data_IF_949334357734
#
_entry.id   IF_949334357734
#
_cell.length_a   1.000
_cell.length_b   1.000
_cell.length_c   1.000
_cell.angle_alpha   90.00
_cell.angle_beta   90.00
_cell.angle_gamma   90.00
#
_symmetry.space_group_name_H-M   'P 1'
#
loop_
_entity.id
_entity.type
_entity.pdbx_description
1 polymer ?
#
# COMPACT_ATOMS: atom_id res chain seq x y z
N UNK A 1 -3.29 3.16 -13.89
CA UNK A 1 -2.46 2.98 -15.23
C UNK A 1 -3.45 1.38 -15.22
N UNK A 2 -3.28 0.28 -14.59
CA UNK A 2 -3.64 -1.01 -14.09
C UNK A 2 -4.88 -1.40 -14.51
N UNK A 3 -5.71 -0.57 -14.20
CA UNK A 3 -7.37 -0.54 -13.77
C UNK A 3 -7.93 -0.40 -15.23
N UNK A 4 -7.21 0.82 -16.17
CA UNK A 4 -7.87 0.77 -17.64
C UNK A 4 -6.96 0.18 -18.33
N UNK A 5 -6.23 -0.85 -18.21
CA UNK A 5 -5.49 -1.81 -18.74
C UNK A 5 -6.20 -3.06 -18.42
N UNK A 6 -6.86 -3.25 -17.57
CA UNK A 6 -7.70 -4.53 -17.25
C UNK A 6 -9.23 -4.46 -17.63
N UNK A 7 -9.41 -3.25 -18.00
CA UNK A 7 -10.93 -2.61 -18.84
C UNK A 7 -10.76 -3.01 -20.51
N UNK A 8 -9.77 -2.87 -20.75
CA UNK A 8 -9.24 -3.01 -22.44
C UNK A 8 -8.97 -4.86 -22.49
N UNK A 9 -8.25 -5.27 -21.71
CA UNK A 9 -7.92 -6.34 -22.04
C UNK A 9 -8.66 -7.67 -21.66
N UNK A 10 -9.07 -7.29 -20.51
CA UNK A 10 -9.87 -8.46 -19.47
C UNK A 10 -8.91 -8.39 -18.15
N UNK A 11 -9.41 -9.34 -17.11
CA UNK A 11 -8.89 -9.82 -15.62
C UNK A 11 -7.90 -11.12 -16.42
N UNK A 12 -6.84 -11.01 -15.55
CA UNK A 12 -5.72 -11.80 -16.23
C UNK A 12 -5.66 -13.56 -15.05
N UNK A 13 -5.61 -14.42 -15.30
CA UNK A 13 -5.84 -15.52 -14.71
C UNK A 13 -4.86 -15.24 -13.49
N UNK A 14 -4.75 -15.69 -12.53
CA UNK A 14 -4.48 -15.74 -11.05
C UNK A 14 -3.00 -16.18 -11.21
N UNK A 15 -1.81 -16.19 -10.28
CA UNK A 15 -0.46 -16.74 -10.71
C UNK A 15 -0.57 -18.34 -9.92
N UNK A 16 0.07 -19.21 -10.52
CA UNK A 16 -0.02 -20.19 -9.73
C UNK A 16 0.41 -20.21 -8.38
N UNK A 17 -0.57 -21.23 -7.61
CA UNK A 17 0.02 -21.37 -6.16
C UNK A 17 -0.16 -19.96 -5.29
N UNK A 18 -0.82 -18.87 -5.92
CA UNK A 18 -0.38 -17.72 -5.47
C UNK A 18 -2.68 -17.58 -5.47
N UNK A 19 -2.56 -17.11 -3.93
CA UNK A 19 -4.00 -17.17 -3.60
C UNK A 19 -4.84 -15.78 -3.63
N UNK A 20 -3.56 -14.90 -3.53
CA UNK A 20 -4.07 -13.36 -4.00
C UNK A 20 -4.61 -12.90 -5.50
N UNK A 21 -5.89 -12.09 -5.14
CA UNK A 21 -5.48 -11.34 -6.62
C UNK A 21 -4.75 -10.11 -6.85
N UNK A 22 -4.91 -10.08 -8.09
CA UNK A 22 -4.11 -9.16 -8.87
C UNK A 22 -3.63 -7.90 -8.11
N UNK A 23 -4.79 -7.32 -7.62
CA UNK A 23 -5.36 -5.90 -6.90
C UNK A 23 -4.38 -5.63 -5.67
N UNK A 24 -4.27 -7.46 -4.65
CA UNK A 24 -3.39 -7.69 -3.60
C UNK A 24 -2.17 -7.31 -3.75
N UNK A 25 -1.96 -8.18 -5.14
CA UNK A 25 -0.03 -8.20 -5.33
C UNK A 25 0.54 -7.22 -5.82
N UNK A 26 -0.37 -6.12 -6.22
CA UNK A 26 -0.24 -5.10 -6.64
C UNK A 26 0.11 -3.84 -5.20
N UNK A 27 -0.43 -3.97 -4.50
CA UNK A 27 -0.11 -3.66 -3.03
C UNK A 27 1.11 -4.23 -2.40
N UNK A 28 0.56 -5.14 -2.16
CA UNK A 28 2.00 -6.72 -1.64
C UNK A 28 3.36 -5.98 -2.03
N UNK A 29 3.49 -6.24 -3.44
CA UNK A 29 5.01 -5.80 -4.11
C UNK A 29 4.77 -4.36 -3.77
N UNK A 30 4.30 -2.97 -3.68
CA UNK A 30 4.75 -1.49 -3.22
C UNK A 30 5.42 -1.93 -2.07
N UNK A 31 4.44 -2.37 -1.17
CA UNK A 31 4.76 -2.49 0.41
C UNK A 31 6.25 -3.47 0.44
N UNK A 32 6.80 -4.20 -0.74
CA UNK A 32 8.15 -4.79 -0.40
C UNK A 32 8.93 -3.84 -0.61
N UNK A 33 8.95 -3.17 -1.48
CA UNK A 33 10.11 -1.85 -1.79
C UNK A 33 10.74 -1.27 -0.12
N UNK A 34 9.54 -1.15 0.64
CA UNK A 34 9.78 -0.69 2.07
C UNK A 34 10.02 -1.41 3.06
N UNK A 35 10.33 -3.14 2.75
CA UNK A 35 10.32 -3.96 3.91
C UNK A 35 12.17 -3.75 4.03
N UNK A 36 12.41 -3.85 5.11
CA UNK A 36 13.51 -3.56 5.50
C UNK A 36 13.80 -3.05 7.08
N UNK A 37 14.95 -3.64 7.89
CA UNK A 37 15.22 -2.97 9.21
C UNK A 37 15.79 -2.05 9.52
N UNK A 38 15.76 -1.24 10.82
CA UNK A 38 16.32 0.11 11.45
C UNK A 38 16.57 -0.11 12.70
N UNK A 39 18.09 0.02 12.99
CA UNK A 39 18.43 0.42 13.99
C UNK A 39 17.51 1.68 15.01
N UNK A 40 17.40 1.32 15.84
CA UNK A 40 16.75 2.94 16.55
C UNK A 40 17.33 4.07 17.01
N UNK A 41 18.23 4.24 16.69
CA UNK A 41 18.84 5.52 16.59
C UNK A 41 19.24 6.03 15.20
N UNK A 42 19.33 4.68 13.84
CA UNK A 42 18.95 5.54 12.26
C UNK A 42 17.41 6.26 12.52
N UNK A 43 16.87 5.20 13.38
CA UNK A 43 15.48 5.90 12.92
C UNK A 43 15.20 7.00 13.35
N UNK A 44 15.32 7.16 14.94
CA UNK A 44 15.09 8.50 15.49
C UNK A 44 16.23 9.69 14.54
N UNK A 45 17.55 9.67 14.07
CA UNK A 45 17.94 10.23 13.18
C UNK A 45 17.30 10.18 11.81
N UNK A 46 16.81 9.56 11.10
CA UNK A 46 16.00 9.97 10.13
C UNK A 46 15.00 10.67 10.79
N UNK A 47 14.07 10.52 11.72
CA UNK A 47 13.11 11.42 11.45
C UNK A 47 13.09 12.47 11.75
N UNK A 48 14.54 12.97 12.43
CA UNK A 48 14.92 14.33 12.75
C UNK A 48 15.52 15.01 11.59
N UNK A 49 16.32 14.28 10.88
CA UNK A 49 16.81 15.29 9.74
C UNK A 49 16.37 14.81 8.00
N UNK A 50 15.85 13.37 8.03
CA UNK A 50 15.54 13.30 6.88
C UNK A 50 14.23 14.15 6.43
N UNK A 51 14.04 14.31 5.00
CA UNK A 51 13.02 14.98 4.12
C UNK A 51 12.26 14.22 3.52
N UNK A 52 12.31 12.80 3.77
CA UNK A 52 11.00 11.45 3.63
C UNK A 52 10.94 10.17 4.73
N UNK A 53 9.76 10.34 4.79
CA UNK A 53 9.11 9.23 6.19
C UNK A 53 9.94 8.40 6.49
N UNK A 54 9.92 7.14 6.86
CA UNK A 54 10.84 6.18 7.18
C UNK A 54 9.65 5.14 6.64
N UNK A 55 10.28 4.35 6.07
CA UNK A 55 9.69 2.89 5.34
C UNK A 55 8.18 2.52 5.70
N UNK A 56 8.26 2.23 7.10
CA UNK A 56 6.59 1.68 7.92
C UNK A 56 5.49 3.47 6.93
N UNK A 57 6.08 4.10 7.59
CA UNK A 57 5.01 5.00 7.14
C UNK A 57 4.51 5.57 5.55
N UNK A 58 5.51 4.84 5.27
CA UNK A 58 5.72 5.30 3.57
C UNK A 58 4.77 4.40 2.92
N UNK A 59 4.28 3.33 3.62
CA UNK A 59 3.73 2.29 2.97
C UNK A 59 2.33 1.88 3.79
N UNK A 60 1.88 2.46 5.15
CA UNK A 60 0.08 2.65 5.81
C UNK A 60 -0.07 4.04 5.59
N UNK A 61 0.81 4.85 5.38
CA UNK A 61 -0.06 6.39 5.56
C UNK A 61 -0.47 6.37 3.57
N UNK A 62 0.07 6.22 3.25
CA UNK A 62 -0.39 6.17 1.67
C UNK A 62 -1.73 4.75 1.08
N UNK A 63 -1.30 3.65 1.78
CA UNK A 63 -2.57 3.12 1.68
C UNK A 63 -3.62 2.76 2.42
N UNK A 64 -3.90 3.53 3.52
CA UNK A 64 -4.78 4.03 4.24
C UNK A 64 -5.69 4.86 3.69
N UNK A 65 -5.13 5.48 3.41
CA UNK A 65 -5.83 6.43 2.21
C UNK A 65 -6.38 6.43 0.79
N UNK A 66 -5.45 4.74 0.66
CA UNK A 66 -6.90 4.30 -0.96
C UNK A 66 -8.04 3.73 -0.34
N UNK A 67 -8.62 4.43 -1.39
CA UNK A 67 -10.13 3.43 -1.72
C UNK A 67 -10.34 2.20 -2.40
N UNK A 68 -8.86 2.00 -3.37
CA UNK A 68 -8.37 1.12 -3.83
C UNK A 68 -7.94 -0.36 -3.17
N UNK A 69 -6.92 -0.10 -2.46
CA UNK A 69 -6.58 -0.52 -1.40
C UNK A 69 -7.77 -1.37 0.01
N UNK A 70 -8.19 -0.39 0.23
CA UNK A 70 -9.46 -1.00 1.39
C UNK A 70 -10.05 -1.94 0.34
N UNK A 71 -10.60 -1.51 -0.94
CA UNK A 71 -11.52 -2.65 -1.53
C UNK A 71 -10.69 -4.06 -1.88
N UNK A 72 -9.51 -3.86 -2.36
CA UNK A 72 -8.29 -5.53 -2.60
C UNK A 72 -8.57 -6.18 -1.37
N UNK A 73 -8.29 -5.72 -0.37
CA UNK A 73 -8.38 -6.44 1.25
C UNK A 73 -9.37 -6.30 2.31
N UNK A 74 -10.95 -5.73 1.51
CA UNK A 74 -11.94 -6.02 1.89
C UNK A 74 -11.46 -5.57 3.07
N UNK A 75 -11.16 -4.19 3.62
CA UNK A 75 -11.02 -3.52 5.25
C UNK A 75 -12.68 -2.48 5.55
N UNK A 76 -12.92 -2.95 6.55
CA UNK A 76 -14.03 -2.69 6.95
C UNK A 76 -14.27 -0.83 6.98
N UNK A 77 -14.98 -0.38 6.89
CA UNK A 77 -15.33 1.11 7.21
C UNK A 77 -14.65 1.29 8.72
N UNK A 78 -14.00 2.76 8.43
CA UNK A 78 -13.50 3.28 10.38
C UNK A 78 -12.54 2.12 10.50
N UNK A 79 -11.89 1.16 10.16
CA UNK A 79 -10.69 0.21 10.66
C UNK A 79 -9.85 1.22 10.52
N UNK A 80 -8.15 1.15 11.06
CA UNK A 80 -7.34 1.68 10.85
C UNK A 80 -6.43 1.61 9.41
N UNK A 81 -6.70 0.93 8.76
CA UNK A 81 -6.47 0.94 7.05
C UNK A 81 -7.45 1.26 6.21
N UNK A 82 -8.61 1.56 7.02
CA UNK A 82 -9.85 2.22 5.59
C UNK A 82 -10.49 3.47 7.12
N UNK A 83 -10.08 4.28 7.18
CA UNK A 83 -10.49 5.18 7.78
C UNK A 83 -11.67 5.91 7.05
N UNK A 84 -12.88 6.81 8.00
CA UNK A 84 -13.13 7.50 7.51
C UNK A 84 -13.35 8.60 6.82
N UNK A 85 -12.33 9.78 7.09
CA UNK A 85 -11.87 10.26 6.36
C UNK A 85 -10.69 10.39 5.61
N UNK A 86 -10.05 10.16 4.39
CA UNK A 86 -9.10 10.24 4.02
C UNK A 86 -8.73 11.66 3.22
N UNK A 87 -7.13 11.67 3.10
CA UNK A 87 -6.60 12.66 2.72
C UNK A 87 -6.14 12.30 1.23
N UNK A 88 -6.09 13.70 0.48
CA UNK A 88 -6.19 13.45 -1.01
C UNK A 88 -5.09 14.56 -1.20
N UNK A 89 -4.23 14.07 -2.17
CA UNK A 89 -3.01 15.66 -2.71
C UNK A 89 -3.30 16.06 -3.57
N UNK A 90 -4.68 15.17 -5.14
CA UNK A 90 -4.76 15.88 -6.07
C UNK A 90 -5.95 15.04 -6.48
#
# INVERSE_FOLDING_TARGET
AFKRWEKQNGVEPRLPGIHLTHDQLFFLNYAQIWCGSMRPEDALSKVRSSVHSPGPIRVLGPLSNSYDFANAYKCSPGSRMNPLKKCSVW
#
